data_IF_740795899567
#
_entry.id   IF_740795899567
#
_cell.length_a   1.000
_cell.length_b   1.000
_cell.length_c   1.000
_cell.angle_alpha   90.00
_cell.angle_beta   90.00
_cell.angle_gamma   90.00
#
_symmetry.space_group_name_H-M   'P 1'
#
loop_
_entity.id
_entity.type
_entity.pdbx_description
1 polymer ?
#
# COMPACT_ATOMS: atom_id res chain seq x y z
N UNK A 1 14.03 48.84 40.80
CA UNK A 1 14.94 47.46 41.58
C UNK A 1 14.13 46.55 42.11
N UNK A 2 12.96 46.77 42.87
CA UNK A 2 12.20 46.16 42.97
C UNK A 2 11.26 45.05 42.38
N UNK A 3 11.07 46.04 41.31
CA UNK A 3 10.44 45.44 40.23
C UNK A 3 10.88 44.60 39.51
N UNK A 4 11.75 44.74 38.91
CA UNK A 4 13.46 43.92 38.32
C UNK A 4 13.68 42.44 38.95
N UNK A 5 13.65 42.56 40.47
CA UNK A 5 13.89 41.44 41.20
C UNK A 5 12.88 40.43 41.50
N UNK A 6 11.51 41.24 41.58
CA UNK A 6 10.63 40.62 41.56
C UNK A 6 10.03 39.81 40.59
N UNK A 7 10.37 40.37 39.06
CA UNK A 7 10.39 39.34 37.82
C UNK A 7 11.17 38.46 37.49
N UNK A 8 12.13 38.57 37.89
CA UNK A 8 13.70 37.99 37.90
C UNK A 8 13.37 36.13 38.57
N UNK A 9 12.88 36.66 39.73
CA UNK A 9 12.13 35.85 40.91
C UNK A 9 10.90 34.70 40.45
N UNK A 10 9.76 35.54 39.68
CA UNK A 10 8.36 35.00 39.23
C UNK A 10 9.38 34.26 37.43
N UNK A 11 10.07 34.55 36.80
CA UNK A 11 10.80 34.01 35.80
C UNK A 11 11.58 32.76 35.95
N UNK A 12 12.02 32.96 37.32
CA UNK A 12 12.96 31.71 37.31
C UNK A 12 11.96 30.54 38.14
N UNK A 13 11.23 30.71 38.94
CA UNK A 13 10.25 29.99 39.47
C UNK A 13 9.29 29.48 38.11
N UNK A 14 9.00 30.28 37.56
CA UNK A 14 8.35 29.17 35.71
C UNK A 14 8.99 28.79 35.15
N UNK A 15 9.96 28.68 35.38
CA UNK A 15 11.67 27.53 34.67
C UNK A 15 11.92 26.70 35.36
N UNK A 16 12.04 27.13 36.29
CA UNK A 16 12.10 25.53 37.30
C UNK A 16 10.88 24.46 37.85
N UNK A 17 9.89 25.39 37.36
CA UNK A 17 8.27 24.53 37.33
C UNK A 17 8.16 23.48 35.98
N UNK A 18 8.75 24.71 34.94
CA UNK A 18 8.36 24.10 33.63
C UNK A 18 9.37 22.82 33.59
N UNK A 19 10.51 22.83 33.72
CA UNK A 19 12.03 22.20 33.67
C UNK A 19 11.76 20.93 34.59
N UNK A 20 10.99 20.85 35.85
CA UNK A 20 10.87 20.23 36.91
C UNK A 20 9.76 19.52 36.47
N UNK A 21 8.41 19.93 35.71
CA UNK A 21 7.41 19.11 35.44
C UNK A 21 8.00 18.16 33.99
N UNK A 22 8.69 17.82 33.29
CA UNK A 22 8.84 17.68 31.76
C UNK A 22 10.53 16.98 31.71
N UNK A 23 10.48 15.56 31.42
CA UNK A 23 11.34 14.97 31.28
C UNK A 23 12.56 15.36 29.99
N UNK A 24 11.77 15.88 28.88
CA UNK A 24 12.26 16.29 27.57
C UNK A 24 11.88 17.87 27.35
N UNK A 25 12.92 18.35 27.63
CA UNK A 25 12.64 20.25 27.05
C UNK A 25 13.68 20.87 25.98
N UNK A 26 12.88 21.76 25.36
CA UNK A 26 13.44 22.65 24.62
C UNK A 26 13.81 23.98 24.89
N UNK A 27 15.27 24.42 24.77
CA UNK A 27 15.36 25.90 25.42
C UNK A 27 13.98 26.89 24.04
N UNK A 28 13.49 26.45 23.08
CA UNK A 28 12.62 27.25 22.34
C UNK A 28 11.34 27.54 22.99
N UNK A 29 11.11 26.01 23.65
CA UNK A 29 9.76 26.11 24.04
C UNK A 29 9.41 26.61 25.36
N UNK A 30 10.83 26.26 26.30
CA UNK A 30 10.99 27.17 27.59
C UNK A 30 10.62 28.66 27.36
N UNK A 31 11.14 29.11 26.35
CA UNK A 31 11.50 30.80 25.97
C UNK A 31 10.09 30.78 25.57
N UNK A 32 9.45 30.31 25.02
CA UNK A 32 7.70 30.88 24.25
C UNK A 32 7.10 30.42 25.48
N UNK A 33 7.39 29.55 26.37
CA UNK A 33 6.33 29.32 28.00
C UNK A 33 6.41 30.44 28.63
N UNK A 34 7.96 30.81 28.68
CA UNK A 34 7.94 32.14 30.04
C UNK A 34 7.37 33.01 29.46
N UNK A 35 7.19 33.79 27.93
CA UNK A 35 7.23 34.64 27.30
C UNK A 35 5.50 34.30 27.55
N UNK A 36 4.73 33.77 27.31
CA UNK A 36 3.47 33.16 27.60
C UNK A 36 3.00 33.55 29.35
N UNK A 37 3.28 33.07 30.03
CA UNK A 37 3.19 33.25 31.62
C UNK A 37 3.44 34.62 31.85
N UNK A 38 4.39 35.04 31.47
CA UNK A 38 4.61 36.79 31.72
C UNK A 38 3.81 37.83 30.58
N UNK A 39 2.71 37.33 29.71
CA UNK A 39 1.44 38.11 29.28
C UNK A 39 2.98 39.08 27.93
N UNK A 40 3.73 38.52 27.54
CA UNK A 40 4.42 39.39 26.32
C UNK A 40 4.59 38.66 25.72
N UNK A 41 5.22 38.88 24.20
CA UNK A 41 5.53 38.70 22.99
C UNK A 41 6.47 37.75 22.78
N UNK A 42 8.11 38.39 23.43
CA UNK A 42 8.95 37.38 23.60
C UNK A 42 9.83 37.66 24.71
N UNK A 43 10.71 37.07 24.92
CA UNK A 43 11.36 36.79 26.18
C UNK A 43 12.26 37.98 26.46
N UNK A 44 12.50 38.37 25.32
CA UNK A 44 14.26 40.08 25.55
C UNK A 44 13.08 40.90 26.10
N UNK A 45 11.04 41.26 26.02
CA UNK A 45 10.64 41.81 26.53
C UNK A 45 11.07 42.30 28.12
N UNK A 46 11.04 41.04 28.57
CA UNK A 46 11.59 41.23 30.01
C UNK A 46 12.59 41.91 30.12
N UNK A 47 13.61 42.14 29.75
CA UNK A 47 14.75 43.15 30.18
C UNK A 47 15.95 41.58 30.73
N UNK A 48 15.93 40.71 31.13
CA UNK A 48 16.40 39.67 31.31
C UNK A 48 17.44 39.31 30.83
N UNK A 49 17.96 39.65 29.39
CA UNK A 49 18.98 39.82 28.41
C UNK A 49 18.25 38.49 28.26
N UNK A 50 18.74 37.71 26.45
CA UNK A 50 18.51 36.47 26.02
C UNK A 50 18.68 35.24 27.20
N UNK A 51 17.88 34.59 26.86
CA UNK A 51 17.33 33.30 27.52
C UNK A 51 18.16 32.43 27.87
N UNK A 52 19.28 32.04 27.11
CA UNK A 52 20.25 31.46 26.91
C UNK A 52 21.63 31.72 27.50
N UNK A 53 21.36 32.87 28.18
CA UNK A 53 22.82 34.35 29.05
C UNK A 53 22.33 33.62 30.68
N UNK A 54 21.09 33.59 30.65
CA UNK A 54 20.17 33.62 32.31
C UNK A 54 21.29 32.15 33.18
N UNK A 55 21.69 32.42 34.07
CA UNK A 55 22.78 31.64 34.90
C UNK A 55 22.02 29.83 34.87
N UNK A 56 21.07 30.14 35.47
CA UNK A 56 19.87 28.92 35.86
C UNK A 56 19.61 27.99 34.35
N UNK A 57 19.43 28.71 33.22
CA UNK A 57 19.51 28.01 31.86
C UNK A 57 20.57 27.74 31.61
N UNK A 58 21.50 28.69 31.56
CA UNK A 58 22.98 28.19 30.95
C UNK A 58 23.61 26.80 31.57
N UNK A 59 22.90 26.49 32.80
CA UNK A 59 23.73 25.47 34.06
C UNK A 59 22.69 24.62 33.29
N UNK A 60 21.43 24.04 33.42
CA UNK A 60 20.29 23.14 33.47
C UNK A 60 20.61 22.54 31.56
N UNK A 61 20.84 23.22 30.78
CA UNK A 61 21.37 23.18 29.36
C UNK A 61 22.42 22.71 29.05
N UNK A 62 23.59 23.17 29.78
CA UNK A 62 24.94 23.36 29.66
C UNK A 62 25.25 23.54 28.33
N UNK A 63 24.78 24.97 28.29
CA UNK A 63 25.06 25.61 26.60
C UNK A 63 26.34 26.22 26.72
N UNK A 64 26.55 25.92 25.46
CA UNK A 64 28.06 26.36 25.04
C UNK A 64 28.61 27.80 24.80
N UNK A 65 29.34 28.28 25.65
CA UNK A 65 29.42 30.47 25.49
C UNK A 65 29.37 30.69 24.17
N UNK A 66 29.21 29.82 23.33
CA UNK A 66 29.33 30.30 21.64
C UNK A 66 28.28 30.52 21.22
N UNK A 67 26.69 29.71 22.32
CA UNK A 67 25.56 30.41 21.38
C UNK A 67 24.89 31.78 21.32
N UNK A 68 24.92 32.03 20.37
CA UNK A 68 24.39 33.53 19.66
C UNK A 68 23.08 33.48 19.71
N UNK A 69 22.12 32.29 19.51
CA UNK A 69 20.63 32.49 19.27
C UNK A 69 20.21 31.06 19.88
N UNK A 70 19.09 31.14 19.76
CA UNK A 70 17.57 29.97 20.54
C UNK A 70 17.71 28.99 19.60
N UNK A 71 18.18 27.84 19.18
CA UNK A 71 17.50 26.60 18.33
C UNK A 71 16.25 26.67 18.10
N UNK A 72 15.66 26.39 17.13
CA UNK A 72 14.31 26.24 16.98
C UNK A 72 14.21 24.54 17.15
N UNK A 73 13.66 23.86 18.05
CA UNK A 73 13.99 22.83 18.32
C UNK A 73 12.35 22.53 18.89
N UNK A 74 11.81 21.83 18.35
CA UNK A 74 10.36 21.28 19.44
C UNK A 74 10.61 19.97 19.98
N UNK A 75 9.38 19.93 21.16
CA UNK A 75 9.94 18.55 21.59
C UNK A 75 9.27 17.26 20.92
N UNK A 76 8.45 17.56 19.99
CA UNK A 76 7.40 16.95 18.73
C UNK A 76 9.22 15.92 17.77
N UNK A 77 10.11 16.86 17.84
CA UNK A 77 11.45 16.83 16.73
C UNK A 77 12.05 15.72 17.54
N UNK A 78 12.19 15.46 19.03
CA UNK A 78 12.65 14.74 19.62
C UNK A 78 12.22 13.25 19.61
N UNK A 79 10.89 13.45 19.89
CA UNK A 79 9.48 12.47 19.96
C UNK A 79 9.84 11.68 18.86
N UNK A 80 9.65 12.79 17.45
CA UNK A 80 10.12 11.93 15.99
C UNK A 80 11.30 10.72 16.30
N UNK A 81 12.27 11.13 16.71
CA UNK A 81 13.10 11.04 16.80
C UNK A 81 13.73 9.66 17.76
N UNK A 82 13.27 9.60 18.73
CA UNK A 82 13.24 8.26 19.65
C UNK A 82 12.14 7.52 19.21
N UNK A 83 10.80 7.63 18.27
CA UNK A 83 9.57 7.16 17.74
C UNK A 83 10.47 6.31 16.34
N UNK A 84 11.52 6.87 16.15
CA UNK A 84 12.33 6.30 14.53
C UNK A 84 12.95 4.90 15.60
N UNK A 85 14.21 5.78 16.71
CA UNK A 85 14.88 4.81 16.67
C UNK A 85 14.40 3.51 17.43
N UNK A 86 13.10 3.66 18.27
CA UNK A 86 12.36 2.53 18.73
C UNK A 86 11.89 1.70 16.94
N UNK A 87 11.51 1.91 16.28
CA UNK A 87 11.20 1.11 14.97
C UNK A 87 12.53 0.70 14.20
N UNK A 88 13.83 0.91 14.24
CA UNK A 88 15.01 0.66 14.07
C UNK A 88 15.37 -0.47 14.74
N UNK A 89 15.24 -0.48 16.38
CA UNK A 89 15.97 -1.23 17.05
C UNK A 89 15.03 -2.28 16.82
N UNK A 90 13.42 -2.48 17.41
CA UNK A 90 12.26 -3.35 16.58
C UNK A 90 12.92 -4.34 15.53
N UNK A 91 13.43 -3.66 14.29
CA UNK A 91 13.46 -3.99 12.84
C UNK A 91 14.84 -4.93 12.99
N UNK A 92 15.72 -4.17 13.98
CA UNK A 92 16.65 -5.31 13.89
C UNK A 92 16.25 -7.08 14.84
N UNK A 93 15.16 -6.50 15.54
CA UNK A 93 14.99 -7.83 16.51
C UNK A 93 13.67 -8.87 16.16
N UNK A 94 13.63 -8.55 15.11
CA UNK A 94 12.27 -9.22 14.28
C UNK A 94 12.70 -11.04 14.05
N UNK A 95 12.24 -11.69 14.11
CA UNK A 95 12.60 -13.01 13.68
C UNK A 95 12.16 -13.11 12.19
N UNK A 96 13.47 -13.20 11.50
CA UNK A 96 13.85 -12.73 10.05
C UNK A 96 14.94 -11.64 9.95
N UNK A 97 14.83 -11.04 10.32
CA UNK A 97 15.55 -9.40 10.29
C UNK A 97 17.35 -9.72 10.15
N UNK A 98 17.73 -9.77 8.77
CA UNK A 98 19.28 -9.72 8.45
C UNK A 98 19.94 -8.10 9.01
N UNK A 99 20.93 -8.16 9.59
CA UNK A 99 21.72 -7.14 9.74
C UNK A 99 21.22 -5.91 9.85
N UNK A 100 20.40 -5.98 11.25
CA UNK A 100 19.97 -4.47 11.79
C UNK A 100 21.09 -4.13 12.69
N UNK A 101 21.11 -2.99 13.05
CA UNK A 101 22.15 -2.30 13.94
C UNK A 101 21.81 -2.51 15.18
N UNK A 102 22.48 -3.60 15.62
CA UNK A 102 22.42 -4.02 17.09
C UNK A 102 22.68 -3.24 18.21
N UNK A 103 21.70 -2.47 18.95
CA UNK A 103 22.14 -1.73 20.02
C UNK A 103 22.79 -3.00 21.28
N UNK A 104 23.53 -2.57 21.71
CA UNK A 104 24.52 -3.38 22.41
C UNK A 104 23.83 -3.40 24.23
N UNK A 105 23.09 -4.77 23.97
CA UNK A 105 24.37 -5.48 25.19
C UNK A 105 23.70 -5.14 26.52
N UNK A 106 23.20 -6.08 27.61
CA UNK A 106 22.72 -5.50 28.65
C UNK A 106 21.12 -6.34 28.99
N UNK A 107 20.85 -7.00 28.59
CA UNK A 107 19.44 -7.65 28.94
C UNK A 107 17.75 -7.15 29.12
N UNK A 108 18.12 -5.41 27.97
CA UNK A 108 17.04 -4.71 28.18
C UNK A 108 17.52 -4.03 26.66
N UNK A 109 16.49 -3.49 25.84
CA UNK A 109 16.44 -3.26 24.66
C UNK A 109 15.87 -1.79 24.75
N UNK A 110 16.47 -0.83 24.92
CA UNK A 110 15.88 0.33 25.22
C UNK A 110 17.14 1.47 24.63
N UNK A 111 16.27 1.80 23.81
CA UNK A 111 16.55 3.65 23.04
C UNK A 111 17.10 4.79 24.55
N UNK A 112 18.23 4.65 24.53
CA UNK A 112 19.05 5.57 25.32
C UNK A 112 18.94 7.12 24.64
N UNK A 113 19.21 8.29 26.11
CA UNK A 113 19.31 9.31 25.96
C UNK A 113 21.20 9.65 24.90
N UNK A 114 22.14 8.70 24.84
CA UNK A 114 23.05 8.82 24.06
C UNK A 114 22.14 8.95 22.42
N UNK A 115 21.72 7.59 22.33
CA UNK A 115 21.40 7.84 21.11
C UNK A 115 20.45 8.94 20.36
N UNK A 116 19.06 9.29 20.82
CA UNK A 116 18.67 10.29 20.87
C UNK A 116 19.08 11.13 20.38
N UNK A 117 20.23 11.79 21.03
CA UNK A 117 21.26 12.85 21.58
C UNK A 117 22.29 12.61 19.81
N UNK A 118 22.84 11.54 19.76
CA UNK A 118 23.35 11.44 18.56
C UNK A 118 22.85 11.56 17.19
N UNK A 119 21.77 10.88 16.78
CA UNK A 119 20.45 11.35 15.53
C UNK A 119 20.27 12.62 15.77
N UNK A 120 19.72 13.15 16.67
CA UNK A 120 19.35 14.91 16.53
C UNK A 120 20.60 15.75 16.33
N UNK A 121 21.76 15.18 16.83
CA UNK A 121 22.83 16.12 16.70
C UNK A 121 22.79 15.96 15.21
N UNK A 122 23.32 14.82 14.51
CA UNK A 122 23.35 14.25 13.21
C UNK A 122 22.25 15.06 11.99
N UNK A 123 21.35 15.07 12.21
CA UNK A 123 20.08 15.58 11.52
C UNK A 123 20.72 17.01 11.53
N UNK A 124 20.76 17.72 12.85
CA UNK A 124 20.82 19.23 12.70
C UNK A 124 22.36 19.71 12.38
N UNK A 125 23.13 18.86 12.38
CA UNK A 125 24.55 19.14 11.60
C UNK A 125 25.50 19.59 12.40
N UNK A 126 25.36 19.17 14.03
CA UNK A 126 25.83 19.84 15.04
C UNK A 126 26.77 18.64 16.17
N UNK A 127 27.56 19.17 16.80
CA UNK A 127 28.16 17.84 17.55
C UNK A 127 27.71 17.40 19.15
N UNK A 128 26.65 18.55 19.40
CA UNK A 128 26.42 17.85 20.39
C UNK A 128 24.49 18.09 20.72
N UNK A 129 24.22 17.66 22.11
CA UNK A 129 22.56 18.18 22.06
C UNK A 129 22.24 19.44 23.10
N UNK A 130 23.50 19.73 23.69
CA UNK A 130 23.83 20.98 24.60
C UNK A 130 23.46 22.31 23.34
N UNK A 131 23.77 22.25 22.53
CA UNK A 131 24.15 23.14 21.05
C UNK A 131 22.76 23.24 20.21
N UNK A 132 22.10 22.20 20.70
CA UNK A 132 20.78 22.26 20.11
C UNK A 132 19.56 22.92 21.21
N UNK A 133 19.97 22.64 22.11
CA UNK A 133 19.46 23.80 23.82
C UNK A 133 18.04 22.57 23.79
N UNK A 134 18.50 21.07 24.45
CA UNK A 134 17.52 20.33 24.35
C UNK A 134 18.39 19.42 25.68
N UNK A 135 17.28 19.61 26.69
CA UNK A 135 17.90 18.97 27.97
C UNK A 135 16.37 17.14 28.53
N UNK A 136 17.55 16.16 28.23
CA UNK A 136 16.54 15.30 28.36
C UNK A 136 16.70 14.61 29.89
N UNK A 137 16.34 14.42 30.93
CA UNK A 137 16.51 13.88 31.68
C UNK A 137 16.33 12.65 32.45
N UNK A 138 14.98 11.47 31.18
CA UNK A 138 14.71 10.73 31.01
C UNK A 138 13.54 10.65 29.94
N UNK A 139 13.57 9.22 29.30
CA UNK A 139 13.07 8.78 28.56
C UNK A 139 11.53 7.88 28.85
N UNK A 140 11.48 7.07 30.07
CA UNK A 140 11.11 6.16 30.43
C UNK A 140 9.16 6.53 30.49
N UNK A 141 8.99 7.89 30.83
CA UNK A 141 7.97 7.95 30.88
C UNK A 141 7.11 8.12 29.20
N UNK A 142 7.82 8.51 28.52
CA UNK A 142 7.58 8.40 26.84
C UNK A 142 7.86 7.25 26.26
N UNK A 143 8.10 6.38 26.52
CA UNK A 143 8.84 4.76 25.94
C UNK A 143 7.29 3.70 26.01
N UNK A 144 6.84 4.02 27.26
CA UNK A 144 5.79 3.20 27.49
C UNK A 144 4.70 3.39 26.52
N UNK A 145 4.13 4.74 26.46
CA UNK A 145 2.39 4.99 26.06
C UNK A 145 2.87 4.63 24.21
N UNK A 146 4.44 5.23 23.92
CA UNK A 146 4.74 5.32 22.71
C UNK A 146 4.81 3.70 22.05
N UNK A 147 5.18 2.64 22.91
CA UNK A 147 5.38 1.10 22.46
C UNK A 147 3.70 0.75 22.19
N UNK A 148 2.94 1.33 23.43
CA UNK A 148 1.76 1.28 23.13
C UNK A 148 0.82 1.86 21.67
N UNK A 149 0.70 2.53 21.67
CA UNK A 149 0.16 3.48 20.56
C UNK A 149 0.53 2.58 18.92
N UNK A 150 2.55 2.49 19.49
CA UNK A 150 2.73 1.48 18.11
C UNK A 150 2.46 -0.07 18.04
N UNK A 151 2.30 -0.63 19.33
CA UNK A 151 1.61 -1.81 18.65
C UNK A 151 0.11 -1.70 18.32
N UNK A 152 -0.69 -1.01 18.95
CA UNK A 152 -2.28 -0.48 18.49
C UNK A 152 -2.14 -0.35 16.83
N UNK A 153 -1.49 0.53 16.58
CA UNK A 153 -1.47 0.78 15.23
C UNK A 153 -1.11 -0.05 14.30
N UNK A 154 -0.02 -1.02 14.26
CA UNK A 154 0.40 -2.20 13.69
C UNK A 154 -0.84 -3.18 13.91
N UNK A 155 -1.46 -3.53 14.62
CA UNK A 155 -2.37 -4.71 15.10
C UNK A 155 -3.72 -4.31 14.12
N UNK A 156 -3.95 -3.51 14.33
CA UNK A 156 -4.90 -1.95 13.16
C UNK A 156 -4.29 -2.55 11.71
N UNK A 157 -3.42 -2.60 11.51
CA UNK A 157 -2.22 -2.59 10.37
C UNK A 157 -1.88 -3.64 9.50
N UNK A 158 -2.17 -4.92 10.55
CA UNK A 158 -2.23 -6.34 10.04
C UNK A 158 -3.37 -7.19 9.63
N UNK A 159 -4.26 -6.45 10.78
CA UNK A 159 -5.50 -6.64 10.56
C UNK A 159 -6.25 -6.53 9.03
N UNK A 160 -6.03 -5.33 8.78
CA UNK A 160 -5.95 -4.95 7.36
C UNK A 160 -5.28 -5.18 6.09
N UNK A 161 -4.15 -5.86 6.48
CA UNK A 161 -3.27 -6.42 5.53
C UNK A 161 -3.89 -7.77 5.26
N UNK A 162 -4.38 -8.64 6.42
CA UNK A 162 -4.90 -9.98 6.14
C UNK A 162 -5.95 -9.78 5.52
N UNK A 163 -7.31 -8.71 5.55
CA UNK A 163 -8.35 -8.45 4.86
C UNK A 163 -7.94 -8.44 3.49
N UNK A 164 -7.01 -7.23 3.05
CA UNK A 164 -6.64 -7.16 1.64
C UNK A 164 -7.04 -8.31 1.06
N UNK A 165 -5.78 -9.68 1.58
CA UNK A 165 -5.12 -11.16 1.01
C UNK A 165 -6.29 -11.63 0.90
N UNK A 166 -7.08 -11.63 2.17
CA UNK A 166 -7.71 -12.26 1.71
C UNK A 166 -9.02 -12.16 0.78
N UNK A 167 -8.88 -10.96 0.49
CA UNK A 167 -10.32 -10.14 -0.99
C UNK A 167 -9.39 -10.64 -2.15
N UNK A 168 -7.86 -10.25 -2.23
CA UNK A 168 -7.52 -10.81 -3.32
C UNK A 168 -7.58 -12.15 -3.60
N UNK A 169 -7.43 -13.35 -2.60
CA UNK A 169 -7.34 -14.39 -3.37
C UNK A 169 -8.81 -14.86 -3.69
N UNK A 170 -9.69 -14.47 -2.63
CA UNK A 170 -11.03 -14.71 -3.34
C UNK A 170 -11.59 -14.41 -4.69
N UNK A 171 -11.04 -13.17 -4.95
CA UNK A 171 -11.12 -12.92 -6.50
C UNK A 171 -10.66 -13.38 -7.54
N UNK A 172 -9.20 -14.06 -6.62
CA UNK A 172 -8.06 -14.84 -8.00
C UNK A 172 -9.22 -16.04 -7.60
N UNK A 173 -9.49 -17.15 -7.05
CA UNK A 173 -10.31 -18.36 -7.02
C UNK A 173 -11.30 -17.99 -7.96
N UNK A 174 -12.38 -16.67 -7.61
CA UNK A 174 -13.72 -16.66 -8.64
C UNK A 174 -13.21 -16.55 -10.01
N UNK A 175 -11.94 -16.02 -10.36
CA UNK A 175 -11.38 -15.48 -11.85
C UNK A 175 -10.55 -17.29 -12.35
N UNK A 176 -10.62 -18.02 -11.44
CA UNK A 176 -9.93 -19.28 -11.68
C UNK A 176 -10.90 -20.00 -11.69
N UNK A 177 -12.32 -20.45 -11.17
CA UNK A 177 -13.64 -20.75 -11.26
C UNK A 177 -14.03 -20.22 -12.86
N UNK A 178 -14.40 -18.88 -13.02
CA UNK A 178 -14.68 -18.25 -14.45
C UNK A 178 -13.92 -19.48 -15.56
N UNK A 179 -12.51 -19.05 -15.59
CA UNK A 179 -11.90 -19.51 -16.53
C UNK A 179 -11.99 -20.79 -16.77
N UNK A 180 -12.24 -22.08 -15.56
CA UNK A 180 -12.42 -23.12 -15.53
C UNK A 180 -14.32 -23.37 -16.01
N UNK A 181 -15.14 -22.79 -15.69
CA UNK A 181 -16.19 -23.15 -16.48
C UNK A 181 -16.04 -22.67 -17.66
N UNK A 182 -15.76 -21.83 -18.39
CA UNK A 182 -14.90 -20.96 -19.71
C UNK A 182 -14.84 -22.10 -20.57
N UNK A 183 -13.46 -23.07 -20.00
CA UNK A 183 -12.92 -24.24 -20.65
C UNK A 183 -14.14 -25.55 -20.98
N UNK A 184 -14.70 -26.07 -19.89
CA UNK A 184 -15.56 -26.71 -19.94
C UNK A 184 -16.63 -26.69 -20.80
N UNK A 185 -17.57 -25.62 -21.12
CA UNK A 185 -18.20 -25.09 -21.83
C UNK A 185 -17.77 -24.86 -23.50
N UNK A 186 -16.33 -24.65 -23.51
CA UNK A 186 -15.84 -24.54 -24.68
C UNK A 186 -15.30 -26.39 -25.38
N UNK A 187 -15.24 -27.04 -24.17
CA UNK A 187 -15.00 -28.56 -24.12
C UNK A 187 -15.94 -28.95 -24.97
N UNK A 188 -17.55 -28.75 -24.17
CA UNK A 188 -18.76 -29.50 -24.40
C UNK A 188 -19.45 -28.93 -25.71
N UNK A 189 -18.85 -27.47 -26.28
CA UNK A 189 -18.98 -26.55 -27.27
C UNK A 189 -18.61 -27.34 -28.74
N UNK A 190 -17.18 -28.12 -28.68
CA UNK A 190 -16.43 -28.44 -29.23
C UNK A 190 -16.91 -29.75 -29.24
N UNK A 191 -17.11 -30.86 -28.40
CA UNK A 191 -17.54 -32.69 -28.44
C UNK A 191 -18.86 -32.44 -29.21
N UNK A 192 -19.74 -31.25 -28.85
CA UNK A 192 -21.12 -31.14 -29.88
C UNK A 192 -20.90 -31.02 -31.35
N UNK A 193 -20.41 -30.22 -31.32
CA UNK A 193 -20.06 -29.62 -33.37
C UNK A 193 -19.97 -30.83 -33.49
N UNK A 194 -19.70 -32.30 -34.15
CA UNK A 194 -19.67 -32.94 -35.11
C UNK A 194 -21.26 -33.18 -35.32
N UNK A 195 -22.04 -33.46 -33.96
CA UNK A 195 -23.64 -34.18 -33.68
C UNK A 195 -24.40 -32.89 -34.98
N UNK A 196 -24.02 -31.94 -34.28
CA UNK A 196 -24.51 -30.44 -34.99
C UNK A 196 -24.44 -30.16 -36.62
N UNK A 197 -23.17 -30.27 -36.96
CA UNK A 197 -23.24 -30.28 -37.98
C UNK A 197 -23.21 -31.12 -38.91
N UNK A 198 -24.11 -33.00 -38.58
CA UNK A 198 -24.42 -33.91 -39.28
C UNK A 198 -25.87 -33.96 -38.83
N UNK A 199 -26.79 -33.56 -38.05
CA UNK A 199 -27.68 -33.24 -38.25
C UNK A 199 -28.59 -31.34 -39.45
N UNK A 200 -27.31 -30.66 -39.28
CA UNK A 200 -27.59 -29.90 -40.53
C UNK A 200 -27.22 -30.27 -41.80
N UNK A 201 -26.09 -31.05 -41.73
CA UNK A 201 -26.03 -31.93 -43.05
C UNK A 201 -27.64 -32.46 -43.94
N UNK A 202 -27.85 -33.54 -42.67
CA UNK A 202 -28.86 -34.28 -42.67
C UNK A 202 -30.39 -33.07 -43.21
N UNK A 203 -30.20 -32.07 -42.52
CA UNK A 203 -31.79 -31.27 -42.61
C UNK A 203 -31.63 -30.58 -44.54
N UNK A 204 -30.03 -30.22 -44.44
CA UNK A 204 -30.20 -30.11 -45.75
C UNK A 204 -30.33 -31.04 -46.85
N UNK A 205 -30.15 -32.10 -47.06
CA UNK A 205 -30.40 -32.99 -47.63
C UNK A 205 -32.02 -33.34 -47.77
N UNK A 206 -32.36 -33.76 -46.60
CA UNK A 206 -33.92 -33.28 -47.01
C UNK A 206 -34.57 -32.20 -47.28
N UNK A 207 -33.85 -30.95 -47.59
CA UNK A 207 -34.25 -30.09 -47.96
C UNK A 207 -34.26 -30.34 -49.48
N UNK A 208 -33.29 -30.37 -50.31
CA UNK A 208 -32.70 -30.86 -51.44
C UNK A 208 -33.69 -32.18 -52.39
N UNK A 209 -33.82 -32.96 -51.24
CA UNK A 209 -34.89 -34.19 -51.71
C UNK A 209 -36.39 -33.57 -51.51
N UNK A 210 -36.94 -33.05 -51.34
CA UNK A 210 -38.24 -32.02 -51.03
C UNK A 210 -38.42 -31.26 -52.36
N UNK A 211 -37.34 -30.67 -52.69
CA UNK A 211 -37.15 -29.50 -53.50
C UNK A 211 -37.11 -30.54 -54.89
N UNK A 212 -36.60 -31.41 -55.12
CA UNK A 212 -36.57 -32.60 -56.33
C UNK A 212 -37.49 -33.34 -56.59
N UNK A 213 -38.49 -33.62 -55.27
CA UNK A 213 -39.43 -34.17 -55.36
C UNK A 213 -40.52 -33.35 -56.15
N UNK A 214 -40.74 -32.02 -55.79
CA UNK A 214 -41.35 -30.71 -56.07
C UNK A 214 -40.98 -30.47 -57.72
N UNK A 215 -39.74 -30.58 -57.80
CA UNK A 215 -39.53 -30.17 -59.48
C UNK A 215 -40.26 -32.01 -60.68
N UNK A 216 -39.86 -32.82 -60.28
CA UNK A 216 -40.62 -34.21 -60.91
C UNK A 216 -41.60 -33.82 -61.01
N UNK A 217 -42.56 -33.89 -59.10
CA UNK A 217 -43.87 -33.52 -59.52
C UNK A 217 -44.84 -32.20 -60.61
N UNK A 218 -43.71 -31.74 -60.74
CA UNK A 218 -44.50 -30.40 -61.88
C UNK A 218 -43.93 -30.79 -63.08
N UNK A 219 -43.31 -31.66 -63.36
CA UNK A 219 -42.31 -32.31 -64.58
C UNK A 219 -43.59 -33.55 -65.22
N UNK A 220 -43.59 -34.04 -64.14
CA UNK A 220 -44.92 -35.23 -64.28
C UNK A 220 -46.71 -34.34 -64.97
N UNK A 221 -47.12 -33.12 -63.63
CA UNK A 221 -48.35 -32.39 -63.54
C UNK A 221 -48.03 -31.73 -65.83
N UNK A 222 -47.16 -31.30 -66.29
CA UNK A 222 -46.89 -30.75 -67.37
C UNK A 222 -46.80 -31.67 -68.61
N UNK A 223 -46.27 -32.76 -68.14
CA UNK A 223 -46.42 -34.23 -69.14
C UNK A 223 -47.62 -34.86 -69.52
N UNK A 224 -48.54 -34.79 -68.57
CA UNK A 224 -49.55 -35.02 -68.33
C UNK A 224 -50.75 -33.97 -68.50
N UNK A 225 -50.29 -32.89 -69.08
CA UNK A 225 -50.97 -31.44 -69.52
C UNK A 225 -50.63 -31.59 -70.73
N UNK A 226 -49.20 -31.58 -70.73
CA UNK A 226 -48.65 -31.19 -72.46
C UNK A 226 -49.05 -32.55 -73.75
N UNK A 227 -50.20 -33.44 -73.07
CA UNK A 227 -50.48 -34.54 -74.44
C UNK A 227 -49.68 -34.96 -75.53
N UNK A 228 -48.24 -35.18 -75.28
CA UNK A 228 -47.05 -35.26 -75.91
C UNK A 228 -46.63 -37.10 -75.31
N UNK A 229 -47.06 -37.84 -76.23
CA UNK A 229 -46.21 -39.22 -75.77
C UNK A 229 -44.80 -38.93 -77.06
N UNK A 230 -43.89 -40.08 -76.27
CA UNK A 230 -42.43 -39.87 -76.78
C UNK A 230 -41.85 -39.02 -76.49
N UNK A 231 -40.18 -39.88 -76.31
CA UNK A 231 -38.88 -39.61 -76.05
C UNK A 231 -38.70 -39.12 -74.43
N UNK A 232 -38.33 -39.82 -73.33
CA UNK A 232 -36.92 -40.40 -72.91
C UNK A 232 -36.81 -42.10 -72.30
N UNK A 233 -36.94 -42.74 -72.34
CA UNK A 233 -36.48 -43.69 -71.99
C UNK A 233 -34.70 -43.54 -71.59
N UNK A 234 -34.46 -43.04 -70.02
CA UNK A 234 -32.91 -43.55 -69.65
C UNK A 234 -32.88 -44.72 -69.33
N UNK A 235 -31.91 -45.56 -70.53
CA UNK A 235 -31.46 -47.51 -70.41
C UNK A 235 -31.18 -47.87 -71.72
N UNK A 236 -29.82 -46.43 -71.90
CA UNK A 236 -28.61 -47.39 -73.08
C UNK A 236 -27.26 -47.56 -73.05
N UNK A 237 -27.33 -47.95 -72.10
CA UNK A 237 -25.12 -48.06 -72.07
C UNK A 237 -25.21 -49.59 -73.37
N UNK A 238 -24.69 -48.96 -74.18
CA UNK A 238 -24.45 -49.75 -75.07
C UNK A 238 -23.12 -50.85 -74.43
N UNK A 239 -23.61 -52.79 -74.94
CA UNK A 239 -23.10 -53.40 -74.70
C UNK A 239 -21.56 -53.40 -75.37
N UNK A 240 -20.73 -54.09 -75.21
CA UNK A 240 -19.28 -54.23 -76.08
C UNK A 240 -19.01 -55.18 -76.66
N UNK A 241 -20.15 -55.67 -77.51
CA UNK A 241 -20.01 -57.16 -77.99
C UNK A 241 -20.31 -57.14 -79.65
N UNK A 242 -21.36 -55.98 -79.97
CA UNK A 242 -21.05 -55.83 -81.49
C UNK A 242 -20.43 -55.00 -82.29
N UNK A 243 -18.77 -54.86 -81.97
CA UNK A 243 -18.15 -53.93 -82.65
C UNK A 243 -17.14 -55.02 -83.46
N UNK A 244 -17.56 -56.26 -84.16
CA UNK A 244 -16.90 -57.55 -84.60
C UNK A 244 -17.34 -58.10 -85.85
N UNK A 245 -18.13 -57.75 -86.44
CA UNK A 245 -18.60 -57.86 -87.83
C UNK A 245 -19.03 -57.39 -88.33
N UNK A 246 -17.90 -55.86 -88.83
CA UNK A 246 -17.88 -55.20 -90.04
C UNK A 246 -16.80 -54.62 -90.39
N UNK A 247 -15.65 -55.56 -90.42
CA UNK A 247 -14.65 -55.47 -91.11
C UNK A 247 -14.64 -56.03 -92.55
N UNK A 248 -15.29 -55.84 -93.47
CA UNK A 248 -14.82 -56.24 -94.71
C UNK A 248 -15.65 -55.09 -95.96
#
# INVERSE_FOLDING_TARGET
MREFMHTEQRVLATMATYMGTRSIVTLHELECFVARQEDVERFDSLRLGPIFRVPYVATEFRLPPTMSAVPKVATREVLEVLWGLLDEDRRAHAPGGGGGVRVYRGGEHTVGIPQVAARLASMRGVNSLEELGVRITGLGYFMKPLREVRNEQREAADTYLAALKAQARERQRAQEGELAAQERALAAAVESAPVRLDQFVSTVHAGIAQAVQGLVARLQALQAASGTKEWLQPGAVPSSEDMDSMRE
#
